data_IF_097693362054
#
_entry.id   IF_097693362054
#
_cell.length_a   1.000
_cell.length_b   1.000
_cell.length_c   1.000
_cell.angle_alpha   90.00
_cell.angle_beta   90.00
_cell.angle_gamma   90.00
#
_symmetry.space_group_name_H-M   'P 1'
#
loop_
_entity.id
_entity.type
_entity.pdbx_description
1 polymer ?
#
# COMPACT_ATOMS: atom_id res chain seq x y z
N UNK A 1 -17.63 25.93 -14.79
CA UNK A 1 -18.07 24.67 -14.66
C UNK A 1 -17.88 23.73 -15.68
N UNK A 2 -16.62 22.70 -15.49
CA UNK A 2 -15.92 22.15 -16.58
C UNK A 2 -16.56 21.21 -17.01
N UNK A 3 -17.04 21.46 -18.82
CA UNK A 3 -18.03 20.46 -19.16
C UNK A 3 -17.43 19.20 -19.63
N UNK A 4 -17.37 18.01 -18.59
CA UNK A 4 -17.15 16.90 -19.13
C UNK A 4 -17.36 16.33 -20.37
N UNK A 5 -16.08 16.25 -20.64
CA UNK A 5 -16.73 15.69 -22.89
C UNK A 5 -15.70 14.31 -22.16
N UNK A 6 -17.35 13.51 -22.69
CA UNK A 6 -16.39 11.99 -22.98
C UNK A 6 -16.11 11.62 -24.33
N UNK A 7 -15.15 10.60 -24.71
CA UNK A 7 -14.93 10.40 -26.41
C UNK A 7 -16.70 10.22 -27.01
N UNK A 8 -16.99 10.58 -27.92
CA UNK A 8 -18.13 9.99 -28.92
C UNK A 8 -17.48 8.31 -29.36
N UNK A 9 -17.97 7.63 -29.47
CA UNK A 9 -17.80 6.70 -29.55
C UNK A 9 -18.55 6.15 -31.36
N UNK A 10 -17.77 4.97 -31.79
CA UNK A 10 -18.27 4.61 -33.13
C UNK A 10 -19.33 3.43 -33.21
N UNK A 11 -20.13 3.33 -33.92
CA UNK A 11 -21.33 2.57 -33.43
C UNK A 11 -20.60 0.92 -33.74
N UNK A 12 -19.50 0.71 -34.50
CA UNK A 12 -19.12 -0.60 -34.23
C UNK A 12 -18.13 -0.70 -32.69
N UNK A 13 -17.82 0.39 -32.42
CA UNK A 13 -17.34 0.09 -30.85
C UNK A 13 -18.40 0.17 -29.61
N UNK A 14 -19.36 0.64 -29.45
CA UNK A 14 -20.84 0.22 -29.48
C UNK A 14 -20.75 -0.89 -29.12
N UNK A 15 -21.33 -1.23 -30.39
CA UNK A 15 -22.33 -3.04 -30.52
C UNK A 15 -20.68 -3.81 -29.94
N UNK A 16 -19.48 -3.73 -29.99
CA UNK A 16 -18.39 -4.48 -29.61
C UNK A 16 -18.60 -4.32 -28.06
N UNK A 17 -18.53 -3.54 -27.48
CA UNK A 17 -18.78 -3.49 -26.29
C UNK A 17 -20.17 -4.40 -25.54
N UNK A 18 -21.46 -3.96 -26.53
CA UNK A 18 -22.70 -4.84 -26.04
C UNK A 18 -22.54 -6.33 -25.95
N UNK A 19 -21.71 -6.32 -26.96
CA UNK A 19 -21.50 -8.10 -27.25
C UNK A 19 -20.52 -8.63 -26.26
N UNK A 20 -19.34 -8.23 -25.97
CA UNK A 20 -18.79 -8.03 -24.88
C UNK A 20 -19.51 -8.55 -23.33
N UNK A 21 -20.59 -7.92 -23.10
CA UNK A 21 -21.59 -8.05 -22.19
C UNK A 21 -23.03 -8.85 -22.37
N UNK A 22 -22.86 -9.83 -23.62
CA UNK A 22 -23.71 -10.85 -23.78
C UNK A 22 -25.02 -10.02 -24.16
N UNK A 23 -24.95 -8.90 -24.56
CA UNK A 23 -26.03 -8.16 -25.35
C UNK A 23 -26.24 -7.60 -26.86
N UNK A 24 -26.80 -8.57 -27.58
CA UNK A 24 -27.58 -8.67 -29.11
C UNK A 24 -27.74 -7.08 -29.67
N UNK A 25 -26.83 -6.33 -30.16
CA UNK A 25 -27.15 -5.25 -30.82
C UNK A 25 -26.39 -4.75 -31.89
N UNK A 26 -26.64 -4.50 -33.21
CA UNK A 26 -26.31 -4.70 -34.41
C UNK A 26 -26.72 -3.18 -35.19
N UNK A 27 -25.88 -2.35 -36.02
CA UNK A 27 -26.15 -1.20 -36.35
C UNK A 27 -27.24 -0.93 -37.12
N UNK A 28 -28.02 -2.05 -37.39
CA UNK A 28 -29.82 -1.44 -37.76
C UNK A 28 -30.14 -1.30 -36.95
N UNK A 29 -30.04 -1.35 -35.74
CA UNK A 29 -30.94 -0.97 -33.95
C UNK A 29 -30.40 0.25 -33.84
N UNK A 30 -29.40 0.54 -34.18
CA UNK A 30 -29.11 2.61 -33.97
C UNK A 30 -29.75 3.30 -35.40
N UNK A 31 -29.86 2.70 -36.12
CA UNK A 31 -30.31 3.62 -37.64
C UNK A 31 -31.79 3.16 -37.64
N UNK A 32 -32.88 2.34 -37.23
CA UNK A 32 -33.92 2.31 -37.11
C UNK A 32 -34.12 1.67 -35.52
N UNK A 33 -34.36 2.68 -34.49
CA UNK A 33 -34.49 2.62 -32.93
C UNK A 33 -35.84 1.68 -32.49
N UNK A 34 -35.77 0.59 -32.60
CA UNK A 34 -37.20 0.30 -32.08
C UNK A 34 -37.38 0.93 -29.89
N UNK A 35 -38.55 1.04 -30.02
CA UNK A 35 -38.24 1.90 -28.43
C UNK A 35 -38.65 0.39 -27.37
N UNK A 36 -38.66 -0.13 -27.75
CA UNK A 36 -39.14 -1.77 -27.00
C UNK A 36 -37.90 -2.43 -26.63
N UNK A 37 -36.65 -2.95 -27.89
CA UNK A 37 -35.43 -3.02 -27.54
C UNK A 37 -34.90 -2.25 -26.49
N UNK A 38 -34.88 -1.00 -26.95
CA UNK A 38 -34.04 0.23 -26.30
C UNK A 38 -34.37 0.61 -25.23
N UNK A 39 -35.57 0.51 -24.73
CA UNK A 39 -35.82 0.46 -23.17
C UNK A 39 -35.16 -1.03 -22.23
N UNK A 40 -35.15 -2.08 -22.83
CA UNK A 40 -34.76 -3.25 -22.16
C UNK A 40 -33.11 -2.94 -22.35
N UNK A 41 -32.21 -2.50 -23.20
CA UNK A 41 -30.84 -2.20 -23.35
C UNK A 41 -30.72 -0.89 -22.16
N UNK A 42 -31.88 0.02 -22.12
CA UNK A 42 -31.45 0.75 -20.99
C UNK A 42 -31.53 0.63 -19.55
N UNK A 43 -32.77 -0.50 -19.36
CA UNK A 43 -32.53 -1.27 -17.72
C UNK A 43 -30.92 -2.08 -17.68
N UNK A 44 -30.37 -2.73 -18.57
CA UNK A 44 -29.18 -3.10 -18.64
C UNK A 44 -28.25 -2.05 -18.25
N UNK A 45 -28.15 -1.22 -18.87
CA UNK A 45 -27.57 -0.07 -19.04
C UNK A 45 -27.32 0.61 -17.55
N UNK A 46 -28.37 0.64 -17.07
CA UNK A 46 -28.93 0.88 -15.35
C UNK A 46 -28.65 0.16 -14.65
N UNK A 47 -28.86 -1.36 -14.69
CA UNK A 47 -27.98 -2.51 -14.15
C UNK A 47 -26.72 -2.59 -14.07
N UNK A 48 -25.64 -2.20 -15.35
CA UNK A 48 -24.36 -2.06 -15.03
C UNK A 48 -23.64 -0.94 -14.68
N UNK A 49 -24.37 0.03 -14.31
CA UNK A 49 -23.51 1.00 -13.54
C UNK A 49 -24.10 0.89 -12.15
N UNK A 50 -25.36 1.07 -11.74
CA UNK A 50 -25.65 0.96 -10.48
C UNK A 50 -25.80 -0.29 -9.73
N UNK A 51 -25.58 -1.82 -10.53
CA UNK A 51 -25.53 -3.00 -9.61
C UNK A 51 -27.21 -3.29 -8.97
N UNK A 52 -28.39 -2.62 -9.83
CA UNK A 52 -29.50 -2.87 -9.18
C UNK A 52 -30.59 -3.46 -10.43
N UNK A 53 -30.73 -4.07 -10.53
CA UNK A 53 -31.94 -5.06 -11.74
C UNK A 53 -33.00 -4.54 -11.89
N UNK A 54 -33.19 -4.03 -13.25
CA UNK A 54 -34.50 -2.97 -13.47
C UNK A 54 -35.57 -3.92 -12.96
N UNK A 55 -35.76 -4.40 -12.94
CA UNK A 55 -36.99 -5.06 -11.77
C UNK A 55 -37.21 -4.94 -10.34
N UNK A 56 -36.05 -4.26 -10.05
CA UNK A 56 -36.52 -4.01 -8.37
C UNK A 56 -36.68 -2.81 -8.30
N UNK A 57 -36.32 -1.82 -9.14
CA UNK A 57 -37.19 -0.52 -9.60
C UNK A 57 -38.55 -0.63 -9.98
N UNK A 58 -39.19 -1.57 -10.64
CA UNK A 58 -40.44 -1.49 -11.03
C UNK A 58 -40.89 -2.17 -9.65
N UNK A 59 -40.86 -2.85 -8.99
CA UNK A 59 -41.32 -3.07 -7.58
C UNK A 59 -40.99 -2.38 -6.79
N UNK A 60 -40.26 -1.50 -6.51
CA UNK A 60 -39.95 0.26 -5.76
C UNK A 60 -41.58 0.45 -6.25
N UNK A 61 -41.53 1.09 -7.55
CA UNK A 61 -42.58 1.98 -8.33
C UNK A 61 -43.91 1.42 -7.87
N UNK A 62 -44.30 -0.17 -8.17
CA UNK A 62 -45.35 -0.85 -7.13
C UNK A 62 -45.80 -0.70 -6.02
N UNK A 63 -44.31 -0.82 -5.33
CA UNK A 63 -44.83 -0.39 -3.91
C UNK A 63 -44.89 0.93 -3.14
N UNK A 64 -44.46 2.41 -4.40
CA UNK A 64 -44.70 3.75 -3.74
C UNK A 64 -46.20 3.71 -4.43
N UNK A 65 -46.71 3.16 -5.57
CA UNK A 65 -47.89 2.99 -5.61
C UNK A 65 -48.82 2.14 -4.51
N UNK A 66 -48.75 1.46 -3.91
CA UNK A 66 -49.40 0.83 -2.74
C UNK A 66 -49.51 1.13 -1.64
N UNK A 67 -48.25 1.90 -1.31
CA UNK A 67 -48.10 2.51 -0.04
C UNK A 67 -48.82 4.24 -0.55
N UNK A 68 -48.41 4.55 -1.05
CA UNK A 68 -49.71 6.36 -1.17
C UNK A 68 -50.68 6.10 -1.89
N UNK A 69 -51.24 4.86 -2.44
CA UNK A 69 -52.49 4.94 -3.47
C UNK A 69 -53.93 5.40 -2.40
N UNK A 70 -53.73 4.70 -0.89
CA UNK A 70 -55.04 5.34 -0.01
C UNK A 70 -55.42 6.73 0.40
N UNK A 71 -54.06 7.52 0.38
CA UNK A 71 -54.32 8.70 0.71
C UNK A 71 -54.04 9.87 -0.46
N UNK A 72 -53.87 9.53 -1.20
CA UNK A 72 -52.98 10.27 -2.71
C UNK A 72 -53.67 10.08 -4.14
N UNK A 73 -54.43 9.15 -4.29
CA UNK A 73 -54.62 8.79 -5.83
C UNK A 73 -55.73 8.26 -5.89
N UNK A 74 -56.89 9.29 -6.02
CA UNK A 74 -58.39 8.03 -6.32
C UNK A 74 -58.53 7.39 -7.60
N UNK A 75 -57.27 6.95 -8.36
CA UNK A 75 -57.86 5.69 -9.42
C UNK A 75 -56.26 5.00 -9.50
N UNK A 76 -55.83 4.62 -8.39
CA UNK A 76 -54.20 4.31 -8.45
C UNK A 76 -54.28 2.94 -10.16
N UNK A 77 -54.86 2.28 -10.46
CA UNK A 77 -54.66 1.07 -11.57
C UNK A 77 -54.42 2.13 -13.06
N UNK A 78 -54.83 3.23 -13.14
CA UNK A 78 -54.65 4.45 -14.45
C UNK A 78 -53.53 4.90 -14.05
N UNK A 79 -52.39 4.26 -13.43
CA UNK A 79 -50.84 4.75 -13.12
C UNK A 79 -50.30 3.63 -13.48
N UNK A 80 -50.54 2.60 -13.49
CA UNK A 80 -50.00 1.39 -13.47
C UNK A 80 -48.39 1.15 -14.27
N UNK A 81 -48.74 1.61 -15.70
CA UNK A 81 -48.16 1.82 -16.94
C UNK A 81 -47.51 3.33 -16.96
N UNK A 82 -47.56 4.32 -16.22
CA UNK A 82 -47.09 5.56 -15.97
C UNK A 82 -45.95 5.69 -15.12
N UNK A 83 -46.36 5.28 -14.11
CA UNK A 83 -45.24 5.48 -12.29
C UNK A 83 -44.20 4.91 -12.96
N UNK A 84 -43.98 3.27 -13.15
CA UNK A 84 -42.96 2.22 -13.94
C UNK A 84 -42.01 3.34 -14.65
N UNK A 85 -42.61 3.57 -15.44
CA UNK A 85 -41.82 4.47 -16.58
C UNK A 85 -41.52 5.91 -16.37
N UNK A 86 -41.87 6.35 -15.36
CA UNK A 86 -41.37 7.67 -15.10
C UNK A 86 -40.55 7.69 -14.04
N UNK A 87 -40.11 6.24 -12.92
CA UNK A 87 -39.49 6.33 -12.08
C UNK A 87 -37.95 5.37 -12.74
N UNK A 88 -38.49 4.75 -13.65
CA UNK A 88 -37.08 4.82 -14.66
C UNK A 88 -36.47 5.36 -15.36
N UNK A 89 -36.97 6.31 -15.67
CA UNK A 89 -36.79 7.61 -16.71
C UNK A 89 -36.27 8.62 -15.64
N UNK A 90 -36.77 8.64 -14.29
CA UNK A 90 -36.19 9.77 -12.97
C UNK A 90 -34.51 8.95 -12.75
N UNK A 91 -35.03 7.51 -12.49
CA UNK A 91 -33.17 6.43 -12.23
C UNK A 91 -31.84 6.81 -13.37
N UNK A 92 -32.52 6.21 -14.10
CA UNK A 92 -32.03 7.01 -15.55
C UNK A 92 -31.55 7.77 -15.85
N UNK A 93 -32.23 9.13 -15.38
CA UNK A 93 -31.45 10.62 -15.83
C UNK A 93 -30.74 10.96 -15.16
N UNK A 94 -30.81 10.28 -13.45
CA UNK A 94 -29.39 10.50 -12.01
C UNK A 94 -28.45 10.06 -12.72
N UNK A 95 -28.45 8.61 -13.12
CA UNK A 95 -27.04 7.75 -13.92
C UNK A 95 -26.38 8.74 -15.01
N UNK A 96 -27.44 8.85 -15.75
CA UNK A 96 -26.94 9.77 -16.78
C UNK A 96 -26.72 11.14 -16.20
N UNK A 97 -26.79 11.80 -15.35
CA UNK A 97 -25.96 13.21 -14.92
C UNK A 97 -24.80 12.56 -14.41
N UNK A 98 -24.72 11.79 -13.81
CA UNK A 98 -23.17 11.32 -13.47
C UNK A 98 -22.21 11.03 -14.48
N UNK A 99 -23.18 10.65 -15.99
CA UNK A 99 -22.17 10.39 -17.00
C UNK A 99 -21.57 11.95 -17.81
N UNK A 100 -22.35 12.43 -17.33
CA UNK A 100 -22.14 13.64 -17.96
C UNK A 100 -23.09 14.71 -18.73
N UNK A 101 -25.03 13.49 -19.10
CA UNK A 101 -25.43 14.04 -19.71
C UNK A 101 -26.78 14.45 -18.49
N UNK A 102 -26.81 15.75 -18.36
CA UNK A 102 -28.07 15.87 -17.62
C UNK A 102 -29.29 16.59 -18.42
N UNK A 103 -28.89 16.05 -19.87
CA UNK A 103 -30.56 16.97 -20.55
C UNK A 103 -31.00 15.17 -21.13
N UNK A 104 -31.14 14.14 -20.25
CA UNK A 104 -31.77 13.06 -20.28
C UNK A 104 -33.48 13.30 -19.93
N UNK A 105 -33.90 12.90 -21.04
CA UNK A 105 -35.87 13.19 -20.63
C UNK A 105 -36.40 11.73 -21.34
N UNK A 106 -37.57 11.68 -20.98
CA UNK A 106 -38.73 10.59 -20.97
C UNK A 106 -38.54 10.20 -22.27
N UNK A 107 -38.29 11.42 -23.14
CA UNK A 107 -38.27 11.41 -24.77
C UNK A 107 -37.35 10.37 -25.36
N UNK A 108 -35.72 10.31 -24.32
CA UNK A 108 -35.27 9.60 -25.04
C UNK A 108 -35.30 8.01 -25.06
N UNK A 109 -36.36 7.49 -24.22
CA UNK A 109 -36.91 6.17 -23.96
C UNK A 109 -38.16 5.95 -24.89
N UNK A 110 -39.68 7.05 -25.13
CA UNK A 110 -40.15 6.74 -25.93
C UNK A 110 -39.93 6.69 -27.36
N UNK A 111 -38.82 7.77 -27.32
CA UNK A 111 -38.66 7.97 -29.11
C UNK A 111 -37.09 8.32 -29.58
N UNK A 112 -36.35 7.48 -29.36
CA UNK A 112 -34.91 7.26 -28.75
C UNK A 112 -34.42 7.75 -30.88
N UNK A 113 -33.08 8.61 -30.48
CA UNK A 113 -32.30 9.46 -32.35
C UNK A 113 -31.61 8.53 -32.17
N UNK A 114 -30.89 8.12 -33.28
CA UNK A 114 -29.85 7.90 -33.35
C UNK A 114 -28.49 8.56 -32.89
N UNK A 115 -28.62 10.02 -32.79
CA UNK A 115 -27.56 10.41 -32.23
C UNK A 115 -27.89 10.81 -30.69
N UNK A 116 -29.14 10.46 -30.41
CA UNK A 116 -29.05 10.61 -28.73
C UNK A 116 -28.52 9.28 -27.92
N UNK A 117 -28.92 7.82 -28.80
CA UNK A 117 -28.40 6.68 -28.65
C UNK A 117 -26.93 6.52 -28.43
N UNK A 118 -26.21 6.98 -29.51
CA UNK A 118 -24.75 6.81 -29.40
C UNK A 118 -24.12 8.18 -28.42
N UNK A 119 -24.51 8.87 -28.08
CA UNK A 119 -23.90 10.18 -26.98
C UNK A 119 -24.55 9.03 -25.62
N UNK A 120 -25.15 8.61 -25.30
CA UNK A 120 -26.02 7.99 -24.40
C UNK A 120 -25.29 6.72 -23.85
N UNK A 121 -25.08 6.05 -25.40
CA UNK A 121 -24.11 4.84 -24.96
C UNK A 121 -22.43 4.60 -24.62
N UNK A 122 -22.15 6.21 -25.57
CA UNK A 122 -20.92 6.49 -25.31
C UNK A 122 -20.34 6.83 -23.53
N UNK A 123 -21.29 7.57 -23.38
CA UNK A 123 -21.38 8.16 -22.01
C UNK A 123 -21.41 7.48 -20.68
N UNK A 124 -22.08 6.36 -21.08
CA UNK A 124 -22.49 5.00 -20.40
C UNK A 124 -21.19 3.80 -20.24
N UNK A 125 -20.54 3.65 -21.71
CA UNK A 125 -19.71 2.68 -21.18
C UNK A 125 -18.12 3.51 -21.01
N UNK A 126 -17.97 4.79 -21.07
CA UNK A 126 -16.95 5.85 -20.24
C UNK A 126 -17.14 5.15 -19.26
N UNK A 127 -18.39 5.92 -18.69
CA UNK A 127 -18.36 5.80 -16.71
C UNK A 127 -18.03 4.53 -16.25
N UNK A 128 -18.43 3.13 -16.96
CA UNK A 128 -18.54 1.92 -17.03
C UNK A 128 -16.73 1.28 -16.73
N UNK A 129 -16.07 2.00 -18.00
CA UNK A 129 -14.70 1.45 -18.29
C UNK A 129 -13.94 2.28 -17.12
N UNK A 130 -14.54 3.82 -16.62
CA UNK A 130 -13.86 4.41 -15.68
C UNK A 130 -13.69 3.42 -14.20
N UNK A 131 -15.25 3.18 -13.90
CA UNK A 131 -15.20 2.57 -12.31
C UNK A 131 -14.72 1.25 -12.79
N UNK A 132 -14.77 0.60 -13.82
CA UNK A 132 -13.93 -1.02 -13.71
C UNK A 132 -12.55 -0.77 -13.14
N UNK A 133 -11.82 0.43 -14.07
CA UNK A 133 -10.33 0.69 -14.02
C UNK A 133 -10.12 0.89 -12.35
N UNK A 134 -10.30 1.20 -12.13
CA UNK A 134 -10.77 2.24 -10.52
C UNK A 134 -11.03 0.85 -9.66
N UNK A 135 -11.94 -0.42 -9.84
CA UNK A 135 -12.39 -0.99 -9.11
C UNK A 135 -11.09 -1.44 -8.50
N UNK A 136 -9.84 -1.95 -9.02
CA UNK A 136 -8.33 -2.72 -8.58
C UNK A 136 -7.97 -1.79 -7.15
N UNK A 137 -8.00 -0.62 -7.13
CA UNK A 137 -7.55 0.55 -6.00
C UNK A 137 -8.28 0.05 -4.96
N UNK A 138 -9.54 0.71 -5.26
CA UNK A 138 -10.73 0.56 -4.14
C UNK A 138 -11.15 -1.23 -3.15
N UNK A 139 -10.46 -2.22 -4.47
CA UNK A 139 -10.46 -3.94 -3.47
C UNK A 139 -9.47 -3.46 -3.02
N UNK A 140 -8.26 -2.73 -3.33
CA UNK A 140 -6.83 -2.97 -2.00
C UNK A 140 -6.73 -2.04 -0.99
N UNK A 141 -7.67 -0.76 -1.55
CA UNK A 141 -7.66 -0.01 -0.29
C UNK A 141 -8.76 -0.48 1.21
N UNK A 142 -10.15 -1.75 0.55
CA UNK A 142 -10.68 -2.26 0.71
C UNK A 142 -10.00 -2.83 2.42
N UNK A 143 -8.82 -3.85 1.61
CA UNK A 143 -8.33 -4.99 1.90
C UNK A 143 -7.38 -4.37 3.42
N UNK A 144 -6.47 -3.24 2.80
CA UNK A 144 -6.10 -2.75 3.67
C UNK A 144 -6.67 -2.13 5.11
N UNK A 145 -7.97 -1.39 4.56
CA UNK A 145 -8.67 -0.88 5.52
C UNK A 145 -9.23 -2.37 6.95
N UNK A 146 -9.99 -3.11 6.36
CA UNK A 146 -10.09 -4.69 6.86
C UNK A 146 -8.77 -4.74 8.10
N UNK A 147 -7.74 -5.16 7.51
CA UNK A 147 -6.28 -5.40 7.73
C UNK A 147 -6.23 -4.23 9.20
N UNK A 148 -6.15 -2.89 8.73
CA UNK A 148 -6.21 -2.04 10.03
C UNK A 148 -7.26 -2.37 11.01
N UNK A 149 -8.69 -2.66 10.91
CA UNK A 149 -9.52 -2.93 11.69
C UNK A 149 -9.67 -4.22 12.32
N UNK A 150 -9.11 -5.06 12.12
CA UNK A 150 -8.30 -6.36 12.60
C UNK A 150 -7.23 -6.25 13.79
N UNK A 151 -6.34 -5.43 13.15
CA UNK A 151 -4.96 -4.95 14.49
C UNK A 151 -5.93 -3.85 15.32
N UNK A 152 -7.28 -3.09 15.03
CA UNK A 152 -7.30 -2.28 15.94
C UNK A 152 -8.17 -3.07 16.79
N UNK A 153 -9.14 -3.84 16.28
CA UNK A 153 -9.66 -4.71 17.69
C UNK A 153 -8.74 -5.66 17.95
N UNK A 154 -7.69 -6.20 17.60
CA UNK A 154 -6.92 -7.14 18.49
C UNK A 154 -6.02 -6.05 19.36
N UNK A 155 -5.78 -4.64 19.57
CA UNK A 155 -5.19 -3.77 20.44
C UNK A 155 -6.23 -3.49 21.10
N UNK A 156 -7.27 -3.61 20.62
CA UNK A 156 -8.47 -3.05 21.94
C UNK A 156 -8.85 -4.30 22.66
N UNK A 157 -8.70 -5.78 22.06
CA UNK A 157 -9.01 -6.41 23.21
C UNK A 157 -8.00 -6.39 24.05
N UNK A 158 -6.80 -6.50 23.84
CA UNK A 158 -4.99 -6.25 24.61
C UNK A 158 -5.56 -5.14 25.78
N UNK A 159 -6.08 -4.21 25.42
CA UNK A 159 -6.05 -3.10 26.41
C UNK A 159 -7.17 -3.16 27.32
N UNK A 160 -8.48 -4.03 27.16
CA UNK A 160 -9.54 -4.44 27.86
C UNK A 160 -9.19 -5.70 28.34
N UNK A 161 -8.04 -6.63 28.05
CA UNK A 161 -7.51 -7.64 29.39
C UNK A 161 -6.56 -6.65 30.07
N UNK A 162 -5.62 -5.81 29.96
CA UNK A 162 -4.93 -5.41 30.68
C UNK A 162 -5.95 -4.62 31.96
N UNK A 163 -6.93 -3.80 31.27
CA UNK A 163 -7.77 -2.90 32.23
C UNK A 163 -8.35 -3.88 32.98
N UNK A 164 -8.86 -5.49 32.85
CA UNK A 164 -9.52 -6.07 33.61
C UNK A 164 -8.38 -7.01 34.62
N UNK A 165 -7.19 -7.10 34.30
CA UNK A 165 -6.03 -7.71 35.15
C UNK A 165 -5.61 -6.20 36.00
N UNK A 166 -6.03 -5.24 36.04
CA UNK A 166 -5.78 -4.04 36.81
C UNK A 166 -6.55 -3.86 37.78
N UNK A 167 -7.77 -3.73 37.03
CA UNK A 167 -8.91 -3.98 38.28
C UNK A 167 -9.48 -5.02 39.03
N UNK A 168 -8.53 -6.51 38.89
CA UNK A 168 -9.01 -7.49 39.78
C UNK A 168 -7.37 -7.42 40.78
N UNK A 169 -6.09 -7.01 40.22
CA UNK A 169 -4.93 -6.55 41.68
C UNK A 169 -5.58 -5.53 42.32
N UNK A 170 -6.07 -4.61 41.74
CA UNK A 170 -6.68 -3.41 42.48
C UNK A 170 -6.77 -3.79 43.90
N UNK A 171 -7.43 -4.21 44.54
CA UNK A 171 -7.94 -4.56 45.74
C UNK A 171 -6.54 -5.21 46.34
N UNK A 172 -6.20 -5.75 46.03
CA UNK A 172 -4.78 -6.54 46.68
C UNK A 172 -3.91 -5.94 46.84
N UNK A 173 -3.68 -4.76 45.74
CA UNK A 173 -2.39 -3.68 45.80
C UNK A 173 -3.41 -2.38 47.28
N UNK A 174 -4.29 -2.06 47.42
CA UNK A 174 -4.70 -1.41 48.17
C UNK A 174 -4.98 -2.19 49.81
N UNK A 175 -5.28 -3.24 49.82
CA UNK A 175 -4.52 -4.04 51.17
C UNK A 175 -3.63 -4.14 51.53
N UNK A 176 -2.72 -4.67 50.85
CA UNK A 176 -0.86 -4.35 50.73
C UNK A 176 -0.42 -3.07 51.28
N UNK A 177 -0.90 -2.14 50.13
CA UNK A 177 -0.44 -0.38 51.14
C UNK A 177 -0.86 -0.09 52.37
N UNK A 178 -2.42 -0.40 52.89
CA UNK A 178 -2.88 -0.69 53.90
C UNK A 178 -1.87 -0.87 54.86
N UNK A 179 -1.66 -2.60 54.74
CA UNK A 179 -0.53 -3.45 55.38
C UNK A 179 0.88 -2.99 55.70
N UNK A 180 1.07 -2.00 54.89
CA UNK A 180 2.49 -0.97 54.63
C UNK A 180 2.28 0.08 55.65
N UNK A 181 0.83 1.06 55.16
CA UNK A 181 1.21 1.89 56.16
C UNK A 181 0.69 1.72 57.59
N UNK A 182 0.12 0.92 58.45
CA UNK A 182 -0.20 -0.05 59.34
C UNK A 182 1.52 -0.34 60.03
N UNK A 183 2.00 -1.06 59.53
CA UNK A 183 3.47 -1.57 59.84
C UNK A 183 4.55 -0.14 59.82
N UNK A 184 4.38 0.67 59.49
CA UNK A 184 4.90 2.05 59.06
C UNK A 184 4.39 2.46 60.52
N UNK A 185 3.57 2.96 60.62
CA UNK A 185 2.66 3.40 61.90
C UNK A 185 3.58 2.53 63.27
N UNK A 186 3.32 1.35 63.54
CA UNK A 186 3.67 0.34 64.28
C UNK A 186 4.93 0.60 64.45
N UNK A 187 5.75 0.80 63.41
CA UNK A 187 7.59 1.03 63.43
C UNK A 187 7.64 2.37 64.11
N UNK A 188 7.54 3.42 63.77
CA UNK A 188 7.73 4.56 64.31
C UNK A 188 7.27 5.06 65.66
N UNK A 189 5.97 4.31 66.07
CA UNK A 189 5.57 4.01 67.88
C UNK A 189 6.41 3.44 68.15
N UNK A 190 7.43 1.77 67.89
CA UNK A 190 8.42 1.38 68.87
C UNK A 190 9.54 2.02 68.14
N UNK A 191 9.66 3.02 67.42
CA UNK A 191 11.06 3.71 67.68
C UNK A 191 10.43 5.27 68.45
N UNK A 192 9.37 5.37 68.93
CA UNK A 192 9.03 6.66 70.08
C UNK A 192 9.49 5.49 71.37
N UNK A 193 8.73 4.67 71.46
CA UNK A 193 8.91 3.66 72.63
C UNK A 193 10.47 3.33 72.96
N UNK A 194 11.63 2.95 71.79
CA UNK A 194 12.72 2.91 72.43
C UNK A 194 13.50 4.03 72.96
N UNK A 195 12.96 5.26 71.99
CA UNK A 195 13.60 6.57 72.66
C UNK A 195 13.81 6.70 74.13
N UNK A 196 12.50 7.24 74.41
CA UNK A 196 11.89 7.08 75.84
C UNK A 196 12.43 5.79 76.57
N UNK A 197 12.59 4.65 76.40
CA UNK A 197 13.44 3.70 76.70
C UNK A 197 14.75 3.53 77.26
N UNK A 198 15.33 4.47 76.25
CA UNK A 198 16.79 4.59 76.73
C UNK A 198 16.86 5.79 77.56
N UNK A 199 16.04 6.79 77.20
CA UNK A 199 16.41 7.87 78.29
C UNK A 199 15.76 7.30 79.76
N UNK A 200 15.11 6.55 80.10
CA UNK A 200 14.93 6.39 81.28
C UNK A 200 15.92 4.93 81.60
N UNK A 201 16.76 4.47 80.85
CA UNK A 201 18.21 3.54 80.91
C UNK A 201 19.31 4.93 81.43
N UNK A 202 19.22 5.40 80.82
CA UNK A 202 20.27 6.68 81.08
C UNK A 202 20.22 7.42 82.44
N UNK A 203 19.06 7.73 82.98
CA UNK A 203 17.98 8.27 84.29
C UNK A 203 18.62 7.00 85.53
N UNK A 204 18.25 6.09 85.28
CA UNK A 204 18.34 4.70 86.11
C UNK A 204 19.82 4.61 86.48
N UNK A 205 20.60 4.59 85.01
CA UNK A 205 22.22 4.52 85.28
C UNK A 205 23.05 5.31 86.10
N UNK A 206 22.04 6.40 85.76
CA UNK A 206 22.97 8.42 85.98
C UNK A 206 22.55 7.88 88.20
N UNK A 207 21.44 7.34 88.76
CA UNK A 207 20.82 7.13 89.89
C UNK A 207 21.45 5.92 90.49
N UNK A 208 21.60 4.90 89.51
CA UNK A 208 22.46 3.99 90.07
C UNK A 208 23.90 3.94 90.65
N UNK A 209 24.66 5.05 89.65
CA UNK A 209 25.45 5.55 90.23
C UNK A 209 25.99 6.42 91.32
N UNK A 210 25.02 7.76 91.30
CA UNK A 210 24.95 8.25 92.31
C UNK A 210 24.34 7.41 93.55
N UNK A 211 23.77 6.56 93.31
CA UNK A 211 23.76 5.18 94.70
C UNK A 211 24.71 4.98 95.45
N UNK A 212 25.69 4.29 94.07
CA UNK A 212 27.36 3.21 94.68
C UNK A 212 28.13 4.28 94.80
N UNK A 213 28.34 5.96 94.52
CA UNK A 213 29.13 6.51 95.12
C UNK A 213 28.74 7.06 96.73
N UNK A 214 27.32 6.93 96.96
CA UNK A 214 27.09 7.18 98.33
C UNK A 214 27.35 5.74 99.33
N UNK A 215 26.91 4.74 98.30
CA UNK A 215 27.50 3.54 99.34
C UNK A 215 28.55 3.52 99.22
N UNK A 216 29.99 4.09 98.19
CA UNK A 216 31.22 3.74 98.82
C UNK A 216 31.96 4.57 99.81
N UNK A 217 30.67 5.76 99.61
CA UNK A 217 31.43 6.61 101.11
C UNK A 217 30.59 6.07 102.46
N UNK A 218 30.16 5.85 102.17
CA UNK A 218 29.14 5.12 103.83
C UNK A 218 30.16 4.01 103.83
N UNK A 219 31.23 2.87 103.12
CA UNK A 219 32.20 2.25 103.23
C UNK A 219 32.95 2.96 103.98
N UNK A 220 33.83 3.82 103.32
CA UNK A 220 34.71 4.88 104.32
C UNK A 220 34.57 5.25 105.36
N UNK A 221 33.17 5.50 105.80
CA UNK A 221 32.62 6.00 106.51
C UNK A 221 32.59 5.12 107.73
N UNK A 222 32.25 3.81 107.22
CA UNK A 222 32.44 2.49 108.32
C UNK A 222 33.81 2.24 108.60
N UNK A 223 34.72 2.47 107.56
CA UNK A 223 35.95 2.30 107.52
C UNK A 223 36.68 2.64 108.69
N UNK A 224 36.37 4.21 108.63
CA UNK A 224 37.10 5.55 109.76
C UNK A 224 36.10 5.15 111.22
N UNK A 225 34.74 4.68 111.03
CA UNK A 225 33.90 4.15 112.68
C UNK A 225 34.94 3.05 112.84
N UNK A 226 35.15 2.30 112.25
CA UNK A 226 36.04 0.73 112.97
C UNK A 226 37.48 1.45 112.88
N UNK A 227 38.30 2.00 112.40
CA UNK A 227 39.24 2.66 112.90
C UNK A 227 39.00 3.84 114.26
N UNK A 228 37.94 3.79 114.36
CA UNK A 228 37.54 4.30 115.77
C UNK A 228 37.47 3.86 117.20
N UNK A 229 36.72 2.32 116.46
CA UNK A 229 36.50 1.08 117.25
C UNK A 229 37.86 0.81 117.31
N UNK A 230 38.91 0.64 116.43
CA UNK A 230 40.17 -0.21 116.62
C UNK A 230 40.83 0.98 117.64
N UNK A 231 40.95 2.20 117.69
CA UNK A 231 41.63 2.92 118.85
C UNK A 231 40.75 2.95 120.26
N UNK A 232 39.39 2.37 120.68
CA UNK A 232 38.98 1.98 121.63
C UNK A 232 39.59 0.71 121.95
N UNK A 233 39.81 -0.31 121.07
CA UNK A 233 39.96 -1.49 120.99
C UNK A 233 41.17 -1.49 121.42
N UNK A 234 42.26 -1.02 120.88
CA UNK A 234 43.48 -0.47 121.73
C UNK A 234 43.48 -0.49 123.40
N UNK A 235 42.69 -0.64 123.68
CA UNK A 235 42.61 -0.55 125.75
C UNK A 235 41.82 -1.44 126.31
N UNK A 236 41.76 -2.47 125.68
CA UNK A 236 41.76 -3.66 126.18
C UNK A 236 42.31 -5.26 126.09
N UNK A 237 42.83 -5.40 127.17
CA UNK A 237 43.86 -6.58 126.79
C UNK A 237 44.15 -7.61 127.54
N UNK A 238 43.88 -8.94 126.47
CA UNK A 238 44.59 -10.17 126.77
C UNK A 238 43.75 -10.89 126.89
N UNK A 239 43.66 -11.84 126.05
CA UNK A 239 44.44 -13.10 126.45
C UNK A 239 43.77 -14.33 125.04
N UNK A 240 44.64 -14.26 124.19
CA UNK A 240 43.93 -15.25 122.96
C UNK A 240 44.96 -16.27 122.86
N UNK A 241 44.65 -17.58 123.29
CA UNK A 241 45.08 -18.72 123.60
C UNK A 241 44.47 -20.07 123.33
N UNK A 242 43.38 -20.02 123.49
CA UNK A 242 42.14 -20.96 123.17
C UNK A 242 41.09 -20.95 121.44
N UNK A 243 41.01 -19.36 121.05
CA UNK A 243 40.84 -19.09 119.84
C UNK A 243 41.54 -19.58 118.53
N UNK A 244 42.92 -19.67 118.94
CA UNK A 244 44.45 -19.46 117.94
C UNK A 244 44.19 -21.18 116.91
N UNK A 245 43.48 -22.35 117.77
CA UNK A 245 43.34 -23.29 117.37
C UNK A 245 42.23 -24.12 116.53
N UNK A 246 40.84 -23.29 116.78
CA UNK A 246 39.89 -23.43 116.31
C UNK A 246 39.80 -22.59 115.20
N UNK A 247 40.15 -20.97 115.09
CA UNK A 247 40.64 -20.31 113.97
C UNK A 247 41.78 -20.84 112.72
N UNK A 248 42.45 -21.98 113.75
CA UNK A 248 43.81 -22.34 112.26
C UNK A 248 43.25 -23.26 111.81
N UNK A 249 42.07 -24.02 112.54
CA UNK A 249 41.38 -25.35 111.56
C UNK A 249 39.97 -24.66 110.55
N UNK A 250 39.27 -23.58 111.24
CA UNK A 250 38.78 -22.80 110.37
C UNK A 250 39.39 -22.07 109.12
N UNK A 251 40.57 -22.18 109.03
CA UNK A 251 41.57 -21.21 108.22
C UNK A 251 41.73 -22.32 107.13
N UNK A 252 42.34 -23.45 107.49
CA UNK A 252 42.66 -24.52 106.42
C UNK A 252 41.33 -25.25 105.53
N UNK A 253 40.00 -25.15 106.58
CA UNK A 253 38.93 -25.47 105.87
C UNK A 253 38.40 -23.98 104.87
N UNK A 254 38.63 -22.99 105.31
CA UNK A 254 38.33 -21.93 103.91
C UNK A 254 39.20 -22.01 103.01
N UNK A 255 40.72 -22.18 103.16
CA UNK A 255 41.57 -22.25 102.45
C UNK A 255 41.02 -23.63 101.45
N UNK A 256 40.82 -24.59 101.83
CA UNK A 256 40.58 -25.77 100.20
C UNK A 256 39.13 -25.35 100.04
N UNK A 257 38.12 -25.05 100.82
CA UNK A 257 37.03 -24.60 100.02
C UNK A 257 36.75 -23.19 98.73
N UNK A 258 38.36 -21.82 99.12
CA UNK A 258 38.21 -21.36 98.33
C UNK A 258 39.18 -21.79 97.34
N UNK A 259 39.75 -22.94 97.21
CA UNK A 259 40.69 -23.35 96.52
C UNK A 259 39.58 -24.57 95.52
N UNK A 260 38.47 -25.29 95.94
CA UNK A 260 37.64 -25.63 95.66
C UNK A 260 36.80 -24.89 94.54
N UNK A 261 36.04 -23.49 95.37
CA UNK A 261 35.19 -22.83 94.85
C UNK A 261 36.70 -21.53 93.43
N UNK A 262 37.80 -21.76 93.62
CA UNK A 262 38.11 -21.44 92.71
C UNK A 262 39.08 -21.75 91.55
N UNK A 263 39.09 -23.39 91.58
CA UNK A 263 39.08 -24.47 90.43
C UNK A 263 37.16 -24.41 89.62
N UNK A 264 36.37 -24.92 90.91
CA UNK A 264 35.00 -24.34 90.12
C UNK A 264 34.26 -23.23 89.16
N UNK A 265 35.20 -22.16 89.56
CA UNK A 265 35.08 -20.79 88.79
C UNK A 265 36.13 -20.80 87.63
N UNK A 266 37.50 -21.51 87.64
CA UNK A 266 38.01 -21.84 86.19
C UNK A 266 37.76 -22.61 85.28
N UNK A 267 36.61 -23.50 86.13
CA UNK A 267 36.22 -24.70 85.03
C UNK A 267 35.08 -24.24 84.78
N UNK A 268 34.07 -22.80 85.50
CA UNK A 268 33.07 -22.49 84.86
C UNK A 268 33.57 -21.28 83.16
N UNK A 269 34.27 -20.51 83.85
CA UNK A 269 34.99 -19.93 83.08
C UNK A 269 35.13 -20.38 81.54
N UNK A 270 36.29 -21.60 81.80
CA UNK A 270 36.53 -22.50 80.43
C UNK A 270 35.29 -22.98 80.01
N UNK A 271 34.00 -23.66 80.42
CA UNK A 271 33.18 -23.82 79.62
C UNK A 271 32.68 -22.77 79.38
N UNK A 272 32.04 -21.86 79.83
CA UNK A 272 31.80 -20.42 79.44
C UNK A 272 32.25 -20.09 78.12
N UNK A 273 33.72 -20.05 78.13
CA UNK A 273 34.72 -19.77 76.86
C UNK A 273 34.39 -20.78 75.67
N UNK A 274 34.52 -22.12 76.27
CA UNK A 274 33.78 -22.97 74.98
C UNK A 274 32.46 -22.97 74.63
N UNK A 275 31.34 -22.60 75.22
CA UNK A 275 30.11 -22.42 74.51
C UNK A 275 30.19 -21.12 74.01
N UNK A 276 30.85 -19.85 73.83
CA UNK A 276 31.22 -18.81 73.20
C UNK A 276 32.02 -19.35 71.86
N UNK A 277 32.88 -20.18 71.75
CA UNK A 277 33.30 -20.51 70.63
C UNK A 277 32.22 -21.34 69.68
N UNK A 278 31.48 -22.11 70.28
CA UNK A 278 30.33 -23.08 69.47
C UNK A 278 29.59 -21.93 69.29
N UNK A 279 29.04 -21.12 69.75
CA UNK A 279 28.16 -19.90 69.13
C UNK A 279 28.88 -19.18 67.93
N UNK A 280 30.37 -18.80 68.20
CA UNK A 280 30.84 -18.51 66.85
C UNK A 280 30.85 -18.94 65.71
N UNK A 281 30.95 -20.19 65.99
CA UNK A 281 30.72 -21.32 64.89
C UNK A 281 29.87 -21.41 64.08
N UNK A 282 28.51 -21.93 65.11
CA UNK A 282 27.11 -21.92 64.78
C UNK A 282 27.11 -20.78 63.65
N UNK A 283 27.29 -18.95 64.49
CA UNK A 283 26.82 -17.47 63.56
C UNK A 283 27.84 -17.86 62.15
N UNK A 284 28.92 -18.84 62.25
CA UNK A 284 29.78 -18.94 60.53
C UNK A 284 28.76 -20.23 59.94
N UNK A 285 28.34 -21.38 60.19
CA UNK A 285 27.38 -22.17 59.53
C UNK A 285 26.53 -21.08 59.13
N UNK A 286 25.60 -20.67 59.99
CA UNK A 286 24.54 -19.41 59.77
C UNK A 286 24.97 -19.01 57.90
N UNK A 287 26.19 -18.06 58.22
CA UNK A 287 26.27 -17.56 57.33
C UNK A 287 26.94 -18.45 56.00
N UNK A 288 27.68 -19.37 56.38
CA UNK A 288 27.99 -20.53 55.14
C UNK A 288 26.34 -21.39 54.24
N UNK A 289 25.43 -21.21 55.43
CA UNK A 289 23.89 -21.71 55.11
C UNK A 289 23.32 -21.09 53.69
N UNK A 290 23.21 -19.44 54.49
CA UNK A 290 22.81 -18.07 53.44
C UNK A 290 23.54 -18.54 52.50
N UNK A 291 24.88 -19.10 52.30
CA UNK A 291 25.71 -18.22 51.00
C UNK A 291 25.38 -19.30 49.95
N UNK A 292 25.18 -20.69 50.50
CA UNK A 292 24.56 -21.68 49.89
C UNK A 292 23.43 -22.16 49.10
N UNK A 293 22.43 -21.34 50.04
CA UNK A 293 21.11 -20.85 49.45
C UNK A 293 21.27 -19.82 48.05
N UNK A 294 21.97 -18.60 48.41
CA UNK A 294 22.53 -18.24 47.26
C UNK A 294 22.89 -18.34 45.90
N UNK A 295 24.28 -19.16 46.69
CA UNK A 295 24.69 -20.31 45.19
C UNK A 295 23.59 -21.39 44.50
N UNK A 296 22.41 -21.97 45.27
CA UNK A 296 21.70 -22.06 44.71
C UNK A 296 21.00 -21.93 43.65
N UNK A 297 20.05 -20.61 44.39
CA UNK A 297 19.06 -19.40 43.70
C UNK A 297 20.33 -19.40 42.16
N UNK A 298 21.62 -18.79 42.08
CA UNK A 298 22.09 -18.28 41.11
C UNK A 298 22.05 -19.45 40.25
N UNK A 299 22.35 -20.83 40.51
CA UNK A 299 22.74 -21.96 39.77
C UNK A 299 21.39 -22.50 38.91
N UNK A 300 19.90 -21.62 39.96
CA UNK A 300 18.67 -22.28 38.95
C UNK A 300 18.39 -21.44 37.90
N UNK A 301 18.83 -20.07 38.59
CA UNK A 301 18.94 -18.77 37.38
C UNK A 301 19.66 -18.85 36.18
N UNK A 302 20.78 -19.69 35.92
CA UNK A 302 21.80 -20.22 35.03
C UNK A 302 21.00 -21.38 34.11
N UNK A 303 20.34 -22.03 34.96
CA UNK A 303 19.59 -23.37 34.04
C UNK A 303 18.09 -22.71 33.20
N UNK A 304 17.76 -21.18 33.72
CA UNK A 304 16.52 -20.91 33.05
C UNK A 304 17.41 -20.40 31.88
N UNK A 305 18.35 -19.14 32.14
CA UNK A 305 19.09 -18.29 31.08
C UNK A 305 19.53 -19.28 29.88
N UNK A 306 19.78 -20.26 30.29
CA UNK A 306 20.34 -21.55 29.31
C UNK A 306 19.67 -22.21 28.52
N UNK A 307 18.55 -22.39 29.08
CA UNK A 307 17.12 -22.61 28.40
C UNK A 307 17.04 -21.60 27.43
N UNK A 308 16.86 -20.76 27.80
CA UNK A 308 16.33 -19.18 26.91
C UNK A 308 17.48 -19.11 25.83
N UNK A 309 18.54 -18.89 26.40
CA UNK A 309 19.65 -18.50 25.10
C UNK A 309 19.84 -20.10 24.09
N UNK A 310 19.61 -21.25 24.52
CA UNK A 310 19.02 -22.30 23.29
C UNK A 310 17.71 -22.27 22.75
N UNK A 311 16.98 -22.22 23.26
CA UNK A 311 15.62 -21.42 22.26
C UNK A 311 16.23 -20.43 21.65
N UNK A 312 16.49 -19.32 21.94
CA UNK A 312 16.87 -18.15 20.85
C UNK A 312 17.61 -18.44 19.76
N UNK A 313 18.91 -19.33 20.24
CA UNK A 313 19.58 -19.69 19.42
C UNK A 313 18.95 -20.97 17.91
N UNK A 314 17.95 -21.30 18.55
CA UNK A 314 17.07 -21.82 17.18
C UNK A 314 16.13 -21.02 16.77
N UNK A 315 15.47 -20.28 17.21
CA UNK A 315 15.21 -19.15 16.54
C UNK A 315 16.11 -18.37 15.43
N UNK A 316 17.20 -17.99 15.95
CA UNK A 316 18.23 -17.01 15.45
C UNK A 316 18.40 -18.57 14.21
N UNK A 317 18.89 -18.95 14.41
CA UNK A 317 18.82 -21.00 13.16
C UNK A 317 17.92 -20.42 12.10
N UNK A 318 16.48 -20.35 12.23
CA UNK A 318 15.39 -21.14 11.43
C UNK A 318 15.64 -19.61 10.75
N UNK A 319 15.92 -18.20 11.55
CA UNK A 319 15.73 -16.76 10.68
C UNK A 319 16.98 -16.55 9.72
N UNK A 320 18.30 -17.74 10.18
CA UNK A 320 19.45 -17.54 9.59
C UNK A 320 19.22 -18.17 7.58
N UNK A 321 18.35 -19.30 8.22
CA UNK A 321 17.70 -19.77 7.12
C UNK A 321 16.73 -19.46 5.95
N UNK A 322 15.82 -18.88 6.13
CA UNK A 322 15.22 -17.84 5.77
C UNK A 322 15.76 -16.60 4.74
N UNK A 323 16.55 -16.26 5.43
CA UNK A 323 17.51 -15.48 5.21
C UNK A 323 18.29 -15.81 3.46
N UNK A 324 18.66 -16.69 3.96
CA UNK A 324 19.32 -17.87 2.84
C UNK A 324 18.45 -17.95 1.61
N UNK A 325 17.20 -18.60 1.93
CA UNK A 325 16.43 -18.85 0.79
C UNK A 325 15.99 -17.57 -0.04
N UNK A 326 15.62 -16.10 1.25
CA UNK A 326 15.30 -15.64 0.42
C UNK A 326 16.29 -14.43 -0.28
N UNK A 327 17.32 -14.43 -0.15
CA UNK A 327 18.53 -14.05 -0.62
C UNK A 327 19.11 -14.95 -2.30
N UNK A 328 18.68 -16.29 -1.57
CA UNK A 328 18.94 -16.91 -3.38
C UNK A 328 17.58 -16.75 -4.19
N UNK A 329 16.38 -16.81 -3.57
CA UNK A 329 15.10 -15.72 -4.68
C UNK A 329 15.42 -14.58 -5.21
N UNK A 330 15.76 -13.68 -4.52
CA UNK A 330 15.90 -12.28 -4.61
C UNK A 330 17.29 -12.48 -5.94
N UNK A 331 18.28 -12.83 -5.75
CA UNK A 331 19.24 -13.42 -6.94
C UNK A 331 18.79 -13.93 -7.94
N UNK A 332 17.90 -14.66 -7.91
CA UNK A 332 17.41 -15.29 -8.91
C UNK A 332 16.10 -14.47 -10.05
N UNK A 333 15.69 -13.70 -9.26
CA UNK A 333 14.63 -12.97 -9.44
C UNK A 333 15.54 -11.89 -10.44
N UNK A 334 16.50 -11.51 -9.94
CA UNK A 334 17.18 -10.28 -10.35
C UNK A 334 17.90 -10.22 -11.50
N UNK A 335 18.47 -11.74 -11.93
CA UNK A 335 18.62 -12.72 -13.09
C UNK A 335 17.79 -12.59 -13.94
N UNK A 336 16.59 -13.18 -13.78
CA UNK A 336 15.92 -13.30 -14.68
C UNK A 336 15.34 -11.76 -15.49
N UNK A 337 15.11 -10.80 -14.56
CA UNK A 337 14.75 -9.23 -14.44
C UNK A 337 15.99 -8.70 -16.04
N UNK A 338 17.01 -8.94 -15.75
CA UNK A 338 18.79 -8.50 -16.70
C UNK A 338 18.42 -9.04 -17.84
N UNK A 339 17.93 -10.62 -18.00
CA UNK A 339 17.76 -11.17 -18.82
C UNK A 339 16.59 -10.99 -19.85
N UNK A 340 15.63 -10.35 -19.04
CA UNK A 340 14.56 -9.52 -19.81
C UNK A 340 14.74 -8.62 -20.45
N UNK A 341 15.33 -7.57 -19.79
CA UNK A 341 16.08 -6.33 -20.07
C UNK A 341 17.12 -6.54 -21.14
N UNK A 342 18.06 -7.18 -21.15
CA UNK A 342 18.90 -7.91 -22.24
C UNK A 342 17.83 -7.86 -23.87
N UNK A 343 16.65 -8.80 -23.26
CA UNK A 343 15.78 -9.40 -24.58
C UNK A 343 15.31 -8.12 -25.04
N UNK A 344 14.65 -7.55 -23.96
CA UNK A 344 13.49 -5.85 -24.48
C UNK A 344 14.71 -4.93 -25.38
N UNK A 345 15.82 -4.90 -25.01
CA UNK A 345 16.86 -4.02 -25.37
C UNK A 345 17.09 -4.49 -27.12
N UNK A 346 17.49 -5.89 -27.56
CA UNK A 346 17.80 -6.17 -28.45
C UNK A 346 16.32 -6.36 -29.31
N UNK A 347 15.21 -6.80 -28.71
CA UNK A 347 13.84 -6.22 -29.72
C UNK A 347 14.02 -5.11 -29.91
N UNK A 348 14.26 -3.90 -29.32
CA UNK A 348 14.36 -2.34 -29.64
C UNK A 348 14.80 -2.17 -30.67
N UNK A 349 16.22 -2.81 -30.28
CA UNK A 349 17.66 -2.35 -31.83
C UNK A 349 17.05 -3.14 -32.97
N UNK A 350 16.38 -4.14 -32.76
CA UNK A 350 15.94 -4.86 -34.37
C UNK A 350 14.73 -4.13 -34.59
N UNK A 351 13.87 -3.70 -33.79
CA UNK A 351 12.46 -3.27 -34.13
C UNK A 351 12.92 -1.33 -35.18
N UNK A 352 13.79 -1.00 -34.20
CA UNK A 352 14.83 0.31 -35.48
C UNK A 352 15.41 0.36 -36.70
N UNK A 353 15.92 -0.60 -36.24
CA UNK A 353 16.45 -1.17 -37.64
C UNK A 353 15.67 -1.43 -38.96
N UNK A 354 14.37 -2.51 -38.38
CA UNK A 354 13.78 -3.05 -39.53
C UNK A 354 12.73 -1.42 -39.94
N UNK A 355 12.30 -0.24 -38.84
CA UNK A 355 12.13 0.73 -39.33
C UNK A 355 12.77 1.74 -40.50
N UNK A 356 14.25 1.24 -40.06
CA UNK A 356 15.05 2.18 -41.09
C UNK A 356 15.17 1.57 -42.23
N UNK A 357 15.12 0.32 -42.16
CA UNK A 357 15.62 -0.52 -43.75
C UNK A 357 13.80 0.28 -44.36
N UNK A 358 12.71 -0.49 -43.37
CA UNK A 358 11.61 0.02 -44.45
C UNK A 358 11.44 1.14 -44.54
N UNK A 359 12.09 2.70 -44.03
CA UNK A 359 12.12 3.72 -44.19
C UNK A 359 13.18 4.08 -45.39
N UNK A 360 13.78 3.53 -45.72
CA UNK A 360 15.10 3.32 -46.81
C UNK A 360 14.28 2.77 -48.18
N UNK A 361 13.65 1.68 -47.87
CA UNK A 361 13.02 0.74 -48.69
C UNK A 361 11.82 1.95 -49.86
N UNK A 362 11.60 2.83 -48.51
CA UNK A 362 10.37 3.42 -49.30
C UNK A 362 10.83 4.97 -50.13
N UNK A 363 11.79 5.16 -49.39
CA UNK A 363 13.16 5.98 -50.11
C UNK A 363 13.13 6.11 -51.18
N UNK A 364 13.89 4.92 -51.88
CA UNK A 364 14.14 4.36 -52.87
C UNK A 364 13.08 4.42 -54.08
N UNK A 365 12.03 3.77 -53.59
CA UNK A 365 10.54 4.07 -54.15
C UNK A 365 10.20 5.24 -54.53
N UNK A 366 10.20 6.32 -53.86
CA UNK A 366 9.92 7.51 -54.03
C UNK A 366 11.06 8.12 -55.14
N UNK A 367 12.39 8.39 -54.60
CA UNK A 367 13.18 8.60 -55.73
C UNK A 367 13.29 7.87 -57.54
N UNK A 368 12.62 6.22 -57.43
CA UNK A 368 12.61 5.71 -58.35
C UNK A 368 11.14 6.45 -59.17
N UNK A 369 9.93 6.25 -58.38
CA UNK A 369 8.93 7.17 -58.68
C UNK A 369 8.75 8.67 -59.10
N UNK A 370 9.88 9.21 -58.62
CA UNK A 370 10.22 10.16 -59.68
C UNK A 370 11.26 10.46 -60.60
N UNK A 371 11.90 9.20 -61.26
CA UNK A 371 12.72 9.64 -61.87
C UNK A 371 11.70 9.03 -63.34
N UNK A 372 10.88 7.98 -62.73
CA UNK A 372 10.04 7.45 -64.04
C UNK A 372 9.31 8.71 -64.09
N UNK A 373 8.62 9.56 -63.25
CA UNK A 373 7.73 10.50 -63.86
C UNK A 373 8.22 11.68 -64.93
N UNK A 374 9.82 12.33 -64.32
CA UNK A 374 10.40 12.65 -65.50
C UNK A 374 10.92 12.32 -66.78
N UNK A 375 11.30 10.37 -66.61
CA UNK A 375 11.30 10.20 -67.91
C UNK A 375 9.82 10.07 -68.81
N UNK A 376 9.03 9.58 -68.47
CA UNK A 376 7.49 9.87 -69.06
C UNK A 376 7.15 11.52 -69.05
N UNK A 377 7.43 12.58 -69.04
CA UNK A 377 7.53 13.63 -68.73
C UNK A 377 8.13 14.25 -70.39
N UNK A 378 9.39 13.35 -70.49
CA UNK A 378 10.24 13.74 -71.43
C UNK A 378 10.18 13.27 -72.78
N UNK A 379 9.35 11.92 -72.62
CA UNK A 379 8.96 11.06 -73.49
C UNK A 379 7.26 11.70 -74.47
N UNK A 380 6.38 12.15 -72.87
CA UNK A 380 5.60 12.97 -73.88
C UNK A 380 5.44 14.17 -74.50
N UNK A 381 6.80 15.05 -73.97
CA UNK A 381 7.30 16.69 -74.49
C UNK A 381 8.21 15.90 -76.23
N UNK A 382 8.95 14.89 -76.21
CA UNK A 382 9.26 14.03 -77.40
C UNK A 382 8.28 13.53 -78.19
N UNK A 383 7.02 13.48 -78.03
CA UNK A 383 5.81 12.59 -78.87
C UNK A 383 4.84 14.06 -79.23
N UNK A 384 5.18 14.83 -78.26
CA UNK A 384 4.12 16.18 -78.48
C UNK A 384 5.52 16.78 -79.93
N UNK A 385 6.26 16.86 -79.87
CA UNK A 385 7.31 17.43 -80.61
C UNK A 385 7.26 16.83 -81.95
N UNK A 386 7.20 15.69 -82.48
CA UNK A 386 7.51 14.77 -83.25
C UNK A 386 5.94 14.71 -84.04
N UNK A 387 4.79 14.77 -83.17
CA UNK A 387 3.27 15.25 -83.55
C UNK A 387 3.57 16.45 -84.37
N UNK A 388 3.99 17.51 -84.24
CA UNK A 388 3.55 18.90 -84.66
C UNK A 388 5.00 18.82 -85.78
N UNK A 389 6.09 17.90 -85.70
CA UNK A 389 6.54 17.32 -86.95
C UNK A 389 5.80 16.63 -87.87
N UNK A 390 5.25 15.59 -87.92
CA UNK A 390 4.10 15.04 -88.24
C UNK A 390 3.42 15.60 -89.03
N UNK A 391 2.53 16.58 -88.27
CA UNK A 391 1.44 17.65 -88.72
C UNK A 391 2.25 18.71 -89.52
N UNK A 392 3.21 19.37 -89.43
CA UNK A 392 4.14 19.58 -90.67
C UNK A 392 4.31 19.49 -92.33
N UNK A 393 4.78 18.00 -91.88
CA UNK A 393 5.00 17.72 -93.14
C UNK A 393 4.38 17.19 -94.27
N UNK A 394 2.77 16.99 -93.09
CA UNK A 394 0.80 16.74 -94.10
C UNK A 394 1.08 18.13 -94.04
N UNK A 395 1.19 18.95 -93.65
CA UNK A 395 0.65 20.27 -94.24
C UNK A 395 1.33 20.80 -95.50
N UNK A 396 2.85 20.29 -95.51
CA UNK A 396 3.77 20.59 -96.53
C UNK A 396 3.25 19.46 -98.08
N UNK A 397 2.96 18.12 -97.47
CA UNK A 397 2.60 17.38 -98.39
C UNK A 397 1.10 17.57 -99.31
N UNK A 398 0.13 18.06 -98.37
CA UNK A 398 -0.54 18.82 -99.03
C UNK A 398 -0.64 20.00 -100.08
N UNK A 399 0.27 20.94 -99.27
CA UNK A 399 0.74 22.31 -100.99
C UNK A 399 1.22 21.18 -101.95
N UNK A 400 2.09 20.75 -101.61
CA UNK A 400 2.69 20.07 -103.04
C UNK A 400 1.44 19.18 -103.80
N UNK A 401 0.91 18.42 -103.21
CA UNK A 401 -0.24 17.72 -103.88
C UNK A 401 -1.55 18.83 -104.32
N UNK A 402 -1.60 20.06 -103.86
CA UNK A 402 -2.17 21.00 -104.80
C UNK A 402 -1.45 21.71 -105.41
N UNK A 403 -0.18 21.81 -105.53
CA UNK A 403 0.48 22.18 -106.97
C UNK A 403 0.62 21.30 -107.75
N UNK A 404 0.69 19.82 -107.90
CA UNK A 404 0.40 19.12 -108.35
C UNK A 404 -0.86 18.90 -109.44
N UNK A 405 -1.84 18.92 -108.78
CA UNK A 405 -3.50 19.05 -109.08
C UNK A 405 -3.30 20.74 -109.97
N UNK A 406 -2.66 21.68 -109.82
CA UNK A 406 -2.72 22.94 -110.16
C UNK A 406 -1.84 22.85 -111.65
N UNK A 407 -0.81 22.13 -111.51
CA UNK A 407 0.22 21.58 -112.64
C UNK A 407 -0.52 20.79 -113.44
N UNK A 408 -1.15 20.33 -112.98
CA UNK A 408 -1.91 19.21 -114.33
C UNK A 408 -2.92 20.05 -115.02
N UNK A 409 -3.79 20.62 -114.08
CA UNK A 409 -4.83 21.36 -114.67
C UNK A 409 -4.18 22.25 -115.70
N UNK A 410 -2.85 22.84 -115.18
CA UNK A 410 -2.38 23.84 -116.59
C UNK A 410 -1.51 22.71 -117.63
N UNK A 411 -1.34 21.82 -117.40
CA UNK A 411 -0.71 20.73 -118.91
C UNK A 411 -1.89 20.59 -119.48
N UNK A 412 -3.10 20.07 -118.57
CA UNK A 412 -4.93 19.76 -119.28
C UNK A 412 -5.13 21.08 -120.27
N UNK A 413 -5.20 22.29 -119.84
CA UNK A 413 -5.61 23.54 -120.67
C UNK A 413 -4.76 23.91 -122.06
N UNK A 414 -3.02 23.46 -121.09
CA UNK A 414 -2.47 23.97 -122.23
C UNK A 414 -2.49 22.64 -123.91
N UNK A 415 -3.11 21.23 -123.35
CA UNK A 415 -3.19 20.27 -123.78
C UNK A 415 -4.79 20.81 -125.33
N UNK A 416 -5.44 21.12 -124.27
CA UNK A 416 -6.58 21.58 -124.75
C UNK A 416 -6.26 22.97 -125.98
N UNK A 417 -5.54 23.55 -125.36
CA UNK A 417 -5.07 25.01 -126.44
C UNK A 417 -4.18 24.36 -127.73
N UNK A 418 -3.72 23.37 -127.12
CA UNK A 418 -2.51 23.01 -128.49
C UNK A 418 -3.62 22.01 -129.67
N UNK A 419 -4.43 21.55 -129.05
CA UNK A 419 -5.47 20.40 -129.56
C UNK A 419 -6.11 22.23 -130.63
N UNK A 420 -6.71 22.57 -130.09
CA UNK A 420 -7.20 23.84 -130.48
C UNK A 420 -6.45 24.80 -131.83
N UNK A 421 -5.24 24.76 -131.43
CA UNK A 421 -4.21 25.15 -132.25
C UNK A 421 -3.96 24.11 -133.71
N UNK A 422 -3.74 23.06 -133.12
CA UNK A 422 -3.93 22.15 -134.34
C UNK A 422 -5.03 22.20 -134.86
N UNK A 423 -6.10 22.44 -134.25
CA UNK A 423 -7.87 22.74 -135.70
C UNK A 423 -7.74 23.64 -136.15
N UNK A 424 -7.23 24.62 -135.97
CA UNK A 424 -7.08 25.66 -136.57
C UNK A 424 -6.23 26.07 -137.76
N UNK A 425 -4.87 25.50 -137.47
CA UNK A 425 -3.69 24.82 -138.62
C UNK A 425 -4.58 23.97 -139.62
N UNK A 426 -5.45 23.10 -139.07
CA UNK A 426 -5.88 22.69 -140.11
C UNK A 426 -6.93 22.77 -141.20
N UNK A 427 -7.95 23.61 -140.37
CA UNK A 427 -9.08 24.56 -141.18
C UNK A 427 -7.99 25.69 -141.92
N UNK A 428 -6.92 26.31 -141.27
CA UNK A 428 -5.77 27.09 -142.57
C UNK A 428 -5.63 26.27 -143.60
N UNK A 429 -5.13 25.03 -143.57
CA UNK A 429 -4.60 23.93 -144.65
C UNK A 429 -5.93 23.82 -145.67
N UNK A 430 -6.95 23.30 -144.66
CA UNK A 430 -8.41 23.75 -145.88
C UNK A 430 -8.58 24.99 -146.62
N UNK A 431 -8.54 25.93 -146.01
CA UNK A 431 -8.59 27.13 -146.81
C UNK A 431 -7.92 27.24 -147.68
N UNK A 432 -6.37 27.19 -147.48
CA UNK A 432 -5.29 26.87 -148.82
C UNK A 432 -5.66 26.08 -149.63
N UNK A 433 -6.09 24.57 -149.46
CA UNK A 433 -6.36 24.02 -150.40
C UNK A 433 -7.91 24.19 -151.23
N UNK A 434 -8.36 24.70 -150.58
CA UNK A 434 -9.76 24.86 -151.31
C UNK A 434 -9.59 26.36 -152.33
N UNK A 435 -8.23 27.19 -152.38
CA UNK A 435 -7.66 28.33 -152.98
C UNK A 435 -7.05 27.58 -154.25
N UNK A 436 -6.26 26.65 -153.86
CA UNK A 436 -5.69 25.86 -154.74
C UNK A 436 -6.09 24.97 -155.98
N UNK A 437 -7.35 24.52 -155.68
CA UNK A 437 -8.32 24.00 -156.59
C UNK A 437 -9.06 25.13 -157.21
N UNK A 438 -9.25 26.22 -156.79
CA UNK A 438 -9.96 27.28 -157.54
C UNK A 438 -9.29 28.21 -158.67
N UNK A 439 -7.89 27.45 -158.75
CA UNK A 439 -7.52 28.47 -159.64
C UNK A 439 -7.23 26.99 -160.90
N UNK A 440 -6.86 25.75 -160.84
CA UNK A 440 -7.28 24.94 -161.58
C UNK A 440 -8.33 24.51 -162.37
N UNK A 441 -9.43 25.45 -162.44
CA UNK A 441 -10.55 25.52 -163.75
C UNK A 441 -10.61 27.42 -163.72
N UNK A 442 -9.70 27.81 -164.75
CA UNK A 442 -10.15 28.16 -165.92
C UNK A 442 -9.99 27.58 -166.95
#
# INVERSE_FOLDING_TARGET
>A
MAQFCFPMLRIEEITCFFHEINVDICDTDFRKPDPFKWRQIYGIILELLTNIPPDQVYQNSQQILLVKSNDVYEYPELHNESLPLMTVTLSLKRVMSTCGIKDFTVQDIIEPTLKRLIKICSAAINLYKFRTSRITIFHQLKEENEKFRDLYDDVRQKINKHKSIRAAEEPEIAQLQHEIEVFTTEMTGHHKQQSVNQKNIQEIKTDLSRKRAAKDKLKVDIINKEKQIDIISQKIVQSPEKAKNELARNQERVTTLNEDIAESRDRRTEWARQAEKFKQREAVADKLLKLLQSIKQEKDQEKTLSKDILQNTEVYQEIQSILEELATKRYQLEARLTSKQEAASKFDLQFKAKKRASHEQLEQVINQKMIYKKKNNLEAEQTESTLKQKQKVLEELRNKEQQVEERVENISSLYIELVQKFEESHEQFKGQWAHFLQCLLD
#
